data_IF_427784513334
#
_entry.id   IF_427784513334
#
_cell.length_a   1.000
_cell.length_b   1.000
_cell.length_c   1.000
_cell.angle_alpha   90.00
_cell.angle_beta   90.00
_cell.angle_gamma   90.00
#
_symmetry.space_group_name_H-M   'P 1'
#
loop_
_entity.id
_entity.type
_entity.pdbx_description
1 polymer ?
#
# COMPACT_ATOMS: atom_id res chain seq x y z
N UNK A 1 -13.67 -15.27 -4.57
CA UNK A 1 -14.11 -13.72 -4.23
C UNK A 1 -12.54 -13.38 -4.14
N UNK A 2 -11.46 -13.05 -4.76
CA UNK A 2 -10.19 -12.61 -4.40
C UNK A 2 -9.90 -11.18 -5.04
N UNK A 3 -9.23 -10.65 -4.35
CA UNK A 3 -9.40 -8.83 -4.25
C UNK A 3 -8.36 -8.36 -5.11
N UNK A 4 -8.07 -8.14 -6.06
CA UNK A 4 -6.61 -7.58 -7.20
C UNK A 4 -5.50 -6.53 -6.95
N UNK A 5 -4.29 -6.25 -7.00
CA UNK A 5 -3.72 -5.39 -6.29
C UNK A 5 -3.29 -4.22 -7.09
N UNK A 6 -2.49 -2.93 -6.93
CA UNK A 6 -1.75 -1.51 -7.32
C UNK A 6 -2.12 -0.09 -7.50
N UNK A 7 -2.33 0.70 -6.53
CA UNK A 7 -2.94 2.29 -6.16
C UNK A 7 -2.48 2.96 -5.46
N UNK A 8 -2.22 3.58 -5.48
CA UNK A 8 -1.97 4.77 -4.21
C UNK A 8 -2.61 6.12 -4.54
N UNK A 9 -3.69 6.28 -3.66
CA UNK A 9 -4.90 8.02 -4.31
C UNK A 9 -4.90 8.52 -2.82
N UNK A 10 -4.40 9.77 -3.25
CA UNK A 10 -4.75 10.64 -2.16
C UNK A 10 -5.23 11.68 -2.44
N UNK A 11 -6.98 11.99 -2.02
CA UNK A 11 -8.24 12.75 -2.41
C UNK A 11 -9.28 12.72 -1.41
N UNK A 12 -9.78 13.47 -1.70
CA UNK A 12 -11.01 14.02 -1.03
C UNK A 12 -12.19 13.01 -1.40
N UNK A 13 -12.48 12.13 -0.32
CA UNK A 13 -13.82 11.33 -0.73
C UNK A 13 -14.85 11.90 -0.28
N UNK A 14 -15.89 12.52 -0.80
CA UNK A 14 -16.68 13.27 -0.16
C UNK A 14 -17.22 14.20 0.56
N UNK A 15 -17.56 15.15 0.40
CA UNK A 15 -17.67 17.02 1.07
C UNK A 15 -18.07 16.59 2.73
N UNK A 16 -18.50 15.54 3.41
CA UNK A 16 -18.20 14.97 4.50
C UNK A 16 -16.95 14.20 5.62
N UNK A 17 -16.66 13.85 4.66
CA UNK A 17 -15.29 12.46 5.16
C UNK A 17 -14.47 12.79 4.23
N UNK A 18 -13.29 13.97 4.81
CA UNK A 18 -11.86 13.87 4.36
C UNK A 18 -11.25 12.58 4.41
N UNK A 19 -10.89 11.74 3.28
CA UNK A 19 -9.99 11.01 2.95
C UNK A 19 -9.59 9.86 2.31
N UNK A 20 -8.35 9.98 1.75
CA UNK A 20 -7.19 9.26 1.35
C UNK A 20 -7.22 7.35 1.47
N UNK A 21 -6.98 6.84 0.31
CA UNK A 21 -6.61 5.24 0.37
C UNK A 21 -5.33 5.08 -0.43
N UNK A 22 -4.51 4.58 0.86
CA UNK A 22 -3.16 3.94 -0.05
C UNK A 22 -3.59 2.62 -0.21
N UNK A 23 -3.52 2.05 -1.26
CA UNK A 23 -3.61 0.60 -1.53
C UNK A 23 -2.75 0.26 -2.58
N UNK A 24 -2.75 -1.18 -2.22
CA UNK A 24 -2.28 -1.81 -3.44
C UNK A 24 -3.46 -2.26 -4.02
N UNK A 25 -4.54 -1.68 -4.57
CA UNK A 25 -5.45 -2.29 -5.82
C UNK A 25 -6.13 -1.73 -6.64
N UNK A 26 -6.44 -2.76 -7.86
CA UNK A 26 -7.66 -2.54 -9.20
C UNK A 26 -8.59 -3.38 -9.31
N UNK A 27 -9.77 -3.06 -9.25
CA UNK A 27 -10.36 -4.53 -10.70
C UNK A 27 -11.68 -3.82 -11.47
N UNK A 28 -12.48 -4.24 -11.91
CA UNK A 28 -12.75 -4.13 -13.36
C UNK A 28 -14.04 -3.50 -13.62
N UNK A 29 -14.25 -2.72 -14.80
CA UNK A 29 -15.05 -3.52 -16.72
C UNK A 29 -15.40 -2.35 -17.20
N UNK A 30 -14.61 -1.79 -18.02
CA UNK A 30 -14.99 -1.34 -19.07
C UNK A 30 -14.03 -1.86 -20.16
N UNK A 31 -13.35 -2.23 -21.13
CA UNK A 31 -12.58 -2.42 -21.99
C UNK A 31 -11.83 -1.26 -22.15
N UNK A 32 -11.20 -0.62 -21.94
CA UNK A 32 -10.52 1.12 -22.27
C UNK A 32 -9.41 0.89 -22.24
N UNK A 33 -8.42 0.86 -23.43
CA UNK A 33 -7.53 0.76 -24.33
C UNK A 33 -6.46 1.68 -22.96
N UNK A 34 -5.23 1.68 -22.90
CA UNK A 34 -4.22 2.05 -22.53
C UNK A 34 -4.14 3.86 -22.81
N UNK A 35 -4.61 4.40 -23.84
CA UNK A 35 -4.49 5.55 -24.24
C UNK A 35 -5.63 6.23 -23.34
N UNK A 36 -6.63 5.51 -22.95
CA UNK A 36 -7.82 6.62 -22.82
C UNK A 36 -7.80 6.63 -20.91
N UNK A 37 -6.89 5.80 -20.35
CA UNK A 37 -6.87 6.36 -18.70
C UNK A 37 -5.73 7.88 -19.02
N UNK A 38 -4.74 7.69 -19.84
CA UNK A 38 -4.08 8.76 -19.79
C UNK A 38 -4.71 10.30 -19.95
N UNK A 39 -5.98 10.03 -20.71
CA UNK A 39 -6.47 11.21 -21.28
C UNK A 39 -7.55 11.97 -20.37
N UNK A 40 -8.21 11.02 -19.11
CA UNK A 40 -8.76 11.76 -17.68
C UNK A 40 -8.31 12.29 -16.88
N UNK A 41 -7.04 11.87 -16.65
CA UNK A 41 -5.92 12.55 -15.56
C UNK A 41 -5.52 13.78 -15.88
N UNK A 42 -6.59 14.98 -16.83
CA UNK A 42 -5.98 15.88 -17.68
C UNK A 42 -6.65 17.73 -16.94
N UNK A 43 -6.46 17.10 -15.68
CA UNK A 43 -6.77 18.77 -15.22
C UNK A 43 -5.53 18.99 -14.44
N UNK A 44 -5.17 20.26 -14.48
CA UNK A 44 -3.98 20.93 -14.37
C UNK A 44 -3.22 21.07 -13.01
N UNK A 45 -3.36 19.88 -12.02
CA UNK A 45 -2.93 20.07 -10.87
C UNK A 45 -2.27 18.20 -10.78
N UNK A 46 -2.21 17.48 -11.28
CA UNK A 46 -2.12 15.82 -10.99
C UNK A 46 -0.50 15.37 -11.38
N UNK A 47 0.11 15.08 -10.48
CA UNK A 47 1.34 14.30 -10.78
C UNK A 47 1.48 12.71 -11.49
N UNK A 48 2.08 12.42 -12.03
CA UNK A 48 2.39 10.72 -11.99
C UNK A 48 3.42 10.44 -11.38
N UNK A 49 3.06 9.32 -10.53
CA UNK A 49 4.62 8.96 -9.65
C UNK A 49 4.66 7.48 -10.16
N UNK A 50 5.18 7.04 -10.63
CA UNK A 50 5.54 5.35 -11.10
C UNK A 50 7.03 4.88 -10.61
N UNK A 51 7.53 5.81 -9.96
CA UNK A 51 8.91 4.96 -9.47
C UNK A 51 9.02 5.94 -7.60
N UNK A 52 9.89 4.88 -6.81
CA UNK A 52 10.17 5.48 -5.72
C UNK A 52 11.35 6.92 -5.56
N UNK A 53 11.71 7.14 -6.94
CA UNK A 53 12.09 8.53 -6.74
C UNK A 53 11.54 9.39 -7.09
N UNK A 54 10.43 9.32 -7.99
CA UNK A 54 9.61 10.54 -8.01
C UNK A 54 8.27 10.68 -6.72
N UNK A 55 8.18 9.55 -6.22
CA UNK A 55 7.67 9.48 -4.69
C UNK A 55 7.88 10.64 -4.04
N UNK A 56 9.38 10.04 -3.23
CA UNK A 56 10.26 10.60 -2.54
C UNK A 56 10.44 12.31 -3.18
N UNK A 57 10.46 12.69 -4.35
CA UNK A 57 10.63 13.98 -4.81
C UNK A 57 9.01 14.99 -4.70
N UNK A 58 8.20 14.20 -4.66
CA UNK A 58 7.00 14.68 -4.75
C UNK A 58 6.48 15.15 -3.12
N UNK A 59 7.15 14.40 -1.65
CA UNK A 59 6.73 14.47 -0.24
C UNK A 59 6.79 16.23 -0.22
N UNK A 60 7.88 16.91 -1.06
CA UNK A 60 8.69 18.30 -0.96
C UNK A 60 7.79 19.24 -1.54
N UNK A 61 6.60 19.32 -2.32
CA UNK A 61 5.61 19.66 -2.92
C UNK A 61 4.34 20.41 -2.77
N UNK A 62 4.21 21.62 -2.42
CA UNK A 62 2.84 21.50 -1.60
C UNK A 62 1.55 22.12 -2.11
N UNK A 63 1.35 22.20 -3.43
CA UNK A 63 0.05 22.88 -4.17
C UNK A 63 -0.68 22.30 -5.00
N UNK A 64 -0.87 20.60 -4.13
CA UNK A 64 -1.58 19.82 -5.09
C UNK A 64 -2.74 18.83 -4.36
N UNK A 65 -3.95 19.62 -4.50
CA UNK A 65 -5.50 18.93 -4.20
C UNK A 65 -5.84 17.35 -4.44
N UNK A 66 -5.54 16.77 -5.31
CA UNK A 66 -5.46 15.60 -5.62
C UNK A 66 -4.45 15.03 -6.02
N UNK A 67 -4.07 13.86 -5.68
CA UNK A 67 -2.61 13.11 -5.72
C UNK A 67 -3.01 11.21 -6.15
N UNK A 68 -2.49 11.31 -7.09
CA UNK A 68 -2.91 9.38 -7.93
C UNK A 68 -1.01 9.15 -8.19
N UNK A 69 -0.89 7.52 -7.74
CA UNK A 69 0.53 7.23 -8.15
C UNK A 69 0.19 6.01 -8.19
N UNK A 70 0.48 5.54 -9.27
CA UNK A 70 -0.18 4.08 -9.93
C UNK A 70 1.78 3.12 -10.64
N UNK A 71 2.10 2.47 -9.70
CA UNK A 71 3.50 2.15 -10.08
C UNK A 71 3.60 0.64 -10.86
N UNK A 72 2.55 -0.06 -10.95
CA UNK A 72 2.22 -1.11 -11.79
C UNK A 72 1.03 -1.46 -12.55
N UNK A 73 1.11 -1.86 -13.69
CA UNK A 73 0.06 -2.21 -14.63
C UNK A 73 -1.30 -2.54 -14.10
N UNK A 74 -0.95 -3.81 -13.14
CA UNK A 74 -1.70 -4.28 -11.90
C UNK A 74 -0.87 -4.73 -10.68
N UNK A 75 -0.85 -5.29 -10.06
CA UNK A 75 -0.46 -5.41 -9.08
C UNK A 75 0.98 -5.44 -9.05
N UNK A 76 2.10 -4.55 -7.82
CA UNK A 76 2.95 -4.46 -7.30
C UNK A 76 3.45 -5.79 -7.02
N UNK A 77 4.84 -5.78 -7.79
CA UNK A 77 5.81 -7.05 -7.21
C UNK A 77 5.34 -7.24 -5.52
N UNK A 78 5.49 -8.76 -5.24
CA UNK A 78 5.60 -8.91 -3.94
C UNK A 78 7.18 -8.20 -3.29
N UNK A 79 7.04 -7.84 -1.68
CA UNK A 79 8.11 -7.08 -1.15
C UNK A 79 9.77 -7.74 -0.93
N UNK A 80 9.37 -9.13 -1.06
CA UNK A 80 10.74 -10.19 -1.53
C UNK A 80 11.34 -9.78 -3.48
N UNK A 81 10.78 -9.53 -3.67
CA UNK A 81 10.74 -9.41 -5.33
C UNK A 81 10.69 -8.06 -6.32
N UNK A 82 10.48 -7.30 -5.06
CA UNK A 82 10.29 -5.82 -5.28
C UNK A 82 11.92 -4.76 -5.53
N UNK A 83 11.98 -4.30 -6.55
CA UNK A 83 13.46 -3.70 -6.81
C UNK A 83 12.99 -2.47 -5.70
N UNK A 84 13.67 -2.11 -4.70
CA UNK A 84 14.12 -1.08 -4.04
C UNK A 84 14.61 0.11 -4.62
N UNK A 85 15.74 0.06 -5.83
CA UNK A 85 16.25 1.09 -5.92
C UNK A 85 15.58 2.17 -6.61
N UNK A 86 15.76 3.82 -7.19
CA UNK A 86 15.33 5.03 -7.54
C UNK A 86 14.09 4.78 -8.31
N UNK A 87 14.64 3.83 -9.25
CA UNK A 87 13.61 3.69 -10.71
C UNK A 87 12.39 2.61 -10.26
N UNK A 88 12.71 1.67 -9.42
CA UNK A 88 12.00 0.66 -8.76
C UNK A 88 10.69 1.33 -7.73
N UNK A 89 10.39 0.30 -7.68
CA UNK A 89 8.81 0.39 -6.68
C UNK A 89 8.88 1.27 -5.46
N UNK A 90 7.65 1.82 -5.16
CA UNK A 90 8.01 2.74 -3.45
C UNK A 90 7.10 0.85 -2.58
N UNK A 91 8.49 1.04 -1.49
CA UNK A 91 7.59 -0.20 -0.29
C UNK A 91 5.96 0.60 0.10
N UNK A 92 5.68 -0.54 1.19
CA UNK A 92 4.40 -0.02 1.67
C UNK A 92 4.63 1.30 2.19
N UNK A 93 5.73 1.32 3.18
CA UNK A 93 5.94 2.27 4.31
C UNK A 93 6.22 3.31 3.64
N UNK A 94 7.32 3.49 2.35
CA UNK A 94 7.50 4.44 1.81
C UNK A 94 5.86 5.29 1.25
N UNK A 95 5.23 4.33 0.61
CA UNK A 95 3.75 5.19 0.22
C UNK A 95 3.31 5.61 1.61
N UNK A 96 3.07 5.01 2.23
CA UNK A 96 2.75 5.19 3.78
C UNK A 96 3.36 6.57 4.11
N UNK A 97 4.53 6.90 4.69
CA UNK A 97 5.02 8.14 5.06
C UNK A 97 4.32 9.10 4.29
N UNK A 98 4.62 8.84 2.79
CA UNK A 98 4.11 9.79 1.81
C UNK A 98 2.79 10.84 1.77
N UNK A 99 1.76 9.42 1.97
CA UNK A 99 0.39 9.77 2.23
C UNK A 99 0.02 10.40 3.35
N UNK A 100 1.03 9.64 4.79
CA UNK A 100 0.65 10.96 5.49
C UNK A 100 1.30 12.32 5.98
N UNK A 101 2.71 12.30 4.99
CA UNK A 101 2.92 13.43 5.03
C UNK A 101 1.96 14.80 4.32
N UNK A 102 0.86 14.38 3.48
CA UNK A 102 -0.01 14.84 2.88
C UNK A 102 -1.20 15.24 3.81
N UNK A 103 -1.42 14.06 4.41
CA UNK A 103 -2.71 14.10 4.92
C UNK A 103 -2.57 15.10 6.54
N UNK A 104 -1.36 14.85 7.28
CA UNK A 104 -1.17 15.83 8.31
C UNK A 104 -1.01 17.21 8.29
N UNK A 105 -1.32 17.84 6.63
CA UNK A 105 -1.25 19.54 6.61
C UNK A 105 -2.71 19.87 6.85
N UNK A 106 -3.81 19.01 7.15
CA UNK A 106 -4.76 19.41 6.83
C UNK A 106 -5.52 18.99 8.35
N UNK A 107 -6.02 20.22 8.84
CA UNK A 107 -6.56 20.48 9.89
C UNK A 107 -7.91 20.51 9.96
N UNK A 108 -8.36 19.73 9.49
CA UNK A 108 -10.27 19.18 9.66
C UNK A 108 -10.07 17.39 9.80
N UNK A 109 -8.32 17.18 10.13
CA UNK A 109 -8.29 15.89 10.21
C UNK A 109 -8.87 14.77 8.62
N UNK A 110 -7.85 13.35 8.94
CA UNK A 110 -7.83 12.76 7.56
C UNK A 110 -8.18 11.07 8.20
N UNK A 111 -8.64 10.90 6.84
CA UNK A 111 -9.23 9.17 7.17
C UNK A 111 -8.10 8.37 6.19
N UNK A 112 -7.20 7.65 6.34
CA UNK A 112 -6.34 7.07 5.62
C UNK A 112 -6.42 5.38 5.36
N UNK A 113 -6.52 5.00 4.58
CA UNK A 113 -6.61 3.37 4.61
C UNK A 113 -5.32 2.87 3.74
N UNK A 114 -5.02 1.35 4.43
CA UNK A 114 -3.71 1.21 4.18
C UNK A 114 -3.76 -0.52 3.51
N UNK A 115 -3.73 -0.83 2.57
CA UNK A 115 -3.37 -2.41 2.54
C UNK A 115 -2.10 -3.31 2.18
N UNK A 116 -1.98 -4.28 2.57
CA UNK A 116 -1.53 -5.12 2.69
C UNK A 116 -1.66 -6.26 1.86
N UNK A 117 -2.43 -5.94 0.34
CA UNK A 117 -3.12 -7.17 -0.32
C UNK A 117 -2.40 -8.37 -1.22
N UNK A 118 -0.83 -8.06 -0.79
CA UNK A 118 -0.28 -9.32 -1.66
C UNK A 118 -0.37 -10.47 -0.24
N UNK A 119 -0.45 -10.01 0.67
CA UNK A 119 -0.74 -11.17 2.09
C UNK A 119 -1.82 -12.74 1.22
N UNK A 120 -2.50 -11.93 1.04
CA UNK A 120 -3.72 -12.79 0.12
C UNK A 120 -3.25 -13.19 -0.71
N UNK A 121 -2.49 -12.77 -1.72
CA UNK A 121 -2.01 -13.34 -3.10
C UNK A 121 -1.03 -14.41 -2.41
N UNK A 122 -0.34 -14.17 -1.93
CA UNK A 122 0.82 -14.90 -1.03
C UNK A 122 0.17 -16.25 -0.76
N UNK A 123 -0.88 -16.20 0.03
CA UNK A 123 -1.42 -17.53 0.35
C UNK A 123 -2.52 -17.91 -0.58
N UNK A 124 -3.16 -17.80 -1.37
CA UNK A 124 -3.61 -18.01 -2.47
C UNK A 124 -2.50 -19.27 -3.36
N UNK A 125 -1.51 -18.36 -3.65
CA UNK A 125 -0.09 -19.39 -4.20
C UNK A 125 0.30 -20.38 -3.29
N UNK A 126 0.01 -20.80 -2.19
CA UNK A 126 0.24 -21.30 -1.02
C UNK A 126 2.37 -20.77 -1.05
N UNK A 127 2.54 -19.68 -0.88
CA UNK A 127 3.91 -19.53 -0.41
C UNK A 127 3.84 -18.58 0.52
N UNK A 128 3.85 -19.29 1.89
CA UNK A 128 4.42 -19.00 2.82
C UNK A 128 5.55 -18.02 3.04
N UNK A 129 6.84 -17.96 2.40
CA UNK A 129 7.78 -17.46 2.55
C UNK A 129 7.21 -15.56 2.23
N UNK A 130 6.28 -15.45 1.17
CA UNK A 130 5.96 -14.68 0.63
C UNK A 130 4.47 -13.97 1.29
N UNK A 131 3.99 -14.64 1.58
CA UNK A 131 2.96 -14.04 2.81
C UNK A 131 3.25 -13.57 3.87
N UNK A 132 4.25 -14.58 4.57
CA UNK A 132 5.02 -13.76 5.70
C UNK A 132 5.77 -12.53 5.87
N UNK A 133 6.48 -12.50 4.94
CA UNK A 133 7.12 -11.11 4.33
C UNK A 133 6.46 -10.05 3.82
N UNK A 134 5.58 -9.72 2.80
CA UNK A 134 3.89 -8.91 2.71
C UNK A 134 3.59 -8.89 4.15
N UNK A 135 3.63 -9.75 5.23
CA UNK A 135 2.91 -9.63 6.55
C UNK A 135 3.64 -8.13 6.96
N UNK A 136 5.17 -8.66 6.88
CA UNK A 136 6.18 -7.58 7.74
C UNK A 136 6.61 -6.65 7.21
N UNK A 137 6.05 -6.42 5.63
CA UNK A 137 5.88 -5.38 4.85
C UNK A 137 4.60 -4.11 5.48
N UNK A 138 3.72 -4.83 5.71
CA UNK A 138 2.49 -4.47 6.16
C UNK A 138 2.86 -3.58 8.23
N UNK A 139 3.32 -4.44 8.51
CA UNK A 139 4.12 -4.10 9.82
C UNK A 139 5.00 -3.14 9.86
N UNK A 140 5.71 -2.90 8.79
CA UNK A 140 6.62 -1.48 8.48
C UNK A 140 6.03 -0.48 8.32
N UNK A 141 4.84 -0.40 7.30
CA UNK A 141 4.16 0.70 7.11
C UNK A 141 3.57 1.11 8.56
N UNK A 142 2.87 0.21 9.15
CA UNK A 142 1.96 0.47 10.77
C UNK A 142 2.98 0.90 11.40
N UNK A 143 3.93 0.55 11.60
CA UNK A 143 5.43 1.48 12.54
C UNK A 143 5.60 2.97 11.87
N UNK A 144 5.84 2.94 10.67
CA UNK A 144 6.16 3.96 9.62
C UNK A 144 4.73 5.36 9.80
N UNK A 145 3.33 4.44 10.32
CA UNK A 145 2.83 5.78 10.38
C UNK A 145 2.57 6.09 11.61
N UNK A 146 2.00 5.12 13.12
CA UNK A 146 2.15 5.29 14.10
C UNK A 146 4.19 6.62 14.84
N UNK A 147 4.80 5.97 14.40
CA UNK A 147 5.93 7.08 13.88
C UNK A 147 5.81 8.43 13.51
N UNK A 148 4.13 9.00 12.81
CA UNK A 148 4.31 10.37 12.32
C UNK A 148 2.74 11.05 13.05
N UNK A 149 2.36 9.86 13.80
CA UNK A 149 0.89 10.54 13.81
C UNK A 149 0.84 10.54 15.61
N UNK A 150 0.06 11.28 16.52
CA UNK A 150 -0.40 11.36 17.77
C UNK A 150 -1.45 10.45 18.11
N UNK A 151 -1.19 9.38 18.57
CA UNK A 151 -2.00 8.86 19.15
C UNK A 151 -3.27 8.25 19.90
N UNK A 152 -2.70 10.19 20.35
CA UNK A 152 -4.10 10.90 21.62
C UNK A 152 -5.35 11.44 20.67
N UNK A 153 -4.84 11.64 19.44
CA UNK A 153 -6.10 11.95 18.76
C UNK A 153 -6.24 11.08 17.48
N UNK A 154 -5.49 10.24 17.40
CA UNK A 154 -5.83 9.60 15.77
C UNK A 154 -5.94 7.86 16.56
N UNK A 155 -6.93 7.35 15.94
CA UNK A 155 -7.44 6.16 16.03
C UNK A 155 -6.99 4.90 14.93
N UNK A 156 -6.20 4.42 15.08
CA UNK A 156 -5.43 3.22 14.28
C UNK A 156 -6.45 2.41 14.50
N UNK A 157 -6.93 1.55 13.31
CA UNK A 157 -7.60 0.06 13.38
C UNK A 157 -6.91 -1.16 12.71
N UNK A 158 -6.21 -2.29 13.17
CA UNK A 158 -5.75 -3.09 11.82
C UNK A 158 -6.40 -4.26 12.18
N UNK A 159 -6.47 -4.87 10.93
CA UNK A 159 -7.99 -6.02 10.94
C UNK A 159 -7.39 -6.57 9.87
N UNK A 160 -7.45 -7.90 9.32
CA UNK A 160 -8.09 -8.44 8.03
C UNK A 160 -9.45 -8.56 8.01
N UNK A 161 -9.26 -8.65 6.83
CA UNK A 161 -10.67 -9.08 5.84
C UNK A 161 -11.19 -10.26 5.58
N UNK A 162 -10.23 -11.64 5.94
CA UNK A 162 -10.30 -12.78 6.18
C UNK A 162 -8.82 -13.56 6.61
N UNK A 163 -9.34 -14.51 6.70
CA UNK A 163 -8.13 -15.79 6.75
C UNK A 163 -7.62 -16.54 5.76
N UNK A 164 -6.64 -17.53 5.85
CA UNK A 164 -6.68 -18.19 4.96
C UNK A 164 -6.68 -19.67 5.80
N UNK A 165 -6.30 -20.98 4.80
CA UNK A 165 -6.39 -22.33 5.73
C UNK A 165 -4.45 -22.20 5.81
N UNK A 166 -4.19 -21.23 5.97
CA UNK A 166 -2.60 -21.65 6.67
C UNK A 166 -2.43 -22.50 8.04
N UNK A 167 -2.03 -23.72 8.06
CA UNK A 167 -1.45 -24.00 9.13
C UNK A 167 -0.36 -24.18 9.99
N UNK A 168 0.29 -23.41 11.03
CA UNK A 168 1.28 -23.39 11.73
C UNK A 168 1.34 -24.87 13.01
N UNK A 169 2.04 -25.86 11.98
CA UNK A 169 2.25 -26.73 12.78
C UNK A 169 3.86 -27.84 13.12
N UNK A 170 3.79 -29.15 13.42
CA UNK A 170 5.00 -29.70 13.87
C UNK A 170 5.21 -30.44 15.12
N UNK A 171 5.34 -31.61 15.21
CA UNK A 171 6.17 -32.19 16.53
C UNK A 171 7.54 -31.94 16.90
N UNK A 172 7.80 -31.18 17.96
CA UNK A 172 8.64 -30.92 18.75
C UNK A 172 9.70 -30.02 18.04
N UNK A 173 9.05 -29.46 17.54
CA UNK A 173 10.12 -27.67 16.88
C UNK A 173 10.00 -27.10 17.78
N UNK A 174 12.21 -27.09 18.25
CA UNK A 174 12.28 -26.34 19.33
C UNK A 174 12.29 -24.79 18.98
N UNK A 175 12.16 -23.43 19.85
CA UNK A 175 11.98 -22.35 20.07
C UNK A 175 13.47 -22.10 19.51
N UNK A 176 13.00 -21.22 18.37
CA UNK A 176 14.09 -20.68 17.65
C UNK A 176 14.63 -20.77 15.93
N UNK A 177 13.81 -22.69 16.09
CA UNK A 177 13.56 -22.77 14.48
C UNK A 177 12.87 -21.37 13.31
N UNK A 178 13.66 -21.63 12.12
CA UNK A 178 13.24 -21.24 11.41
C UNK A 178 11.86 -21.47 10.61
N UNK A 179 10.85 -20.38 10.71
CA UNK A 179 9.29 -20.70 10.36
C UNK A 179 9.44 -21.09 9.00
N UNK A 180 9.90 -21.31 8.22
CA UNK A 180 10.01 -22.20 6.82
C UNK A 180 11.26 -23.42 6.99
N UNK A 181 11.27 -23.74 7.85
CA UNK A 181 12.07 -24.90 7.97
C UNK A 181 13.22 -24.54 7.41
N UNK A 182 14.36 -25.39 7.47
CA UNK A 182 15.42 -25.68 7.45
C UNK A 182 16.11 -25.80 6.05
N UNK A 183 16.48 -25.51 5.03
CA UNK A 183 16.71 -25.96 3.63
C UNK A 183 18.03 -26.93 3.70
#
# INVERSE_FOLDING_TARGET
MGWESGRLNIGELNPHLRGGRVESHLEKAIPVHPTEIRASISSSSTVELNTTSALANYATESCLLYRTGLFAYSHMEFEADRNPGPEGDPSLAEMTRTALHVMLKNPRGFFLFIEGGRIDHAHHYNNAYRALDETLALEAALLAALSMINPAETLVVLTADHSHVMTLGGLATPRGNPILGQY
#
